data_IF_469532106830
#
_entry.id   IF_469532106830
#
_cell.length_a   1.000
_cell.length_b   1.000
_cell.length_c   1.000
_cell.angle_alpha   90.00
_cell.angle_beta   90.00
_cell.angle_gamma   90.00
#
_symmetry.space_group_name_H-M   'P 1'
#
loop_
_entity.id
_entity.type
_entity.pdbx_description
1 polymer ?
#
# COMPACT_ATOMS: atom_id res chain seq x y z
N UNK A 1 1.04 6.90 17.50
CA UNK A 1 0.70 7.49 16.39
C UNK A 1 0.86 6.26 15.53
N UNK A 2 1.73 5.45 15.01
CA UNK A 2 1.66 4.52 14.22
C UNK A 2 0.99 3.61 14.37
N UNK A 3 0.18 3.54 15.71
CA UNK A 3 -0.72 2.36 15.76
C UNK A 3 -1.77 2.30 15.05
N UNK A 4 -2.56 3.25 14.82
CA UNK A 4 -4.00 3.46 13.48
C UNK A 4 -4.09 3.13 12.63
N UNK A 5 -2.77 3.57 11.47
CA UNK A 5 -2.33 3.77 10.27
C UNK A 5 -2.37 2.04 9.70
N UNK A 6 -1.40 1.32 11.27
CA UNK A 6 -1.38 -0.15 11.02
C UNK A 6 -2.27 -0.82 11.08
N UNK A 7 -3.24 -0.57 12.35
CA UNK A 7 -4.77 -1.36 12.51
C UNK A 7 -5.80 -1.12 11.37
N UNK A 8 -5.88 -0.10 10.71
CA UNK A 8 -6.47 0.19 9.01
C UNK A 8 -5.56 -0.85 8.48
N UNK A 9 -4.26 -0.91 7.97
CA UNK A 9 -3.95 -1.43 6.87
C UNK A 9 -4.22 -3.10 7.63
N UNK A 10 -4.14 -3.70 8.88
CA UNK A 10 -4.30 -5.25 8.66
C UNK A 10 -5.56 -5.65 8.62
N UNK A 11 -6.67 -4.78 8.15
CA UNK A 11 -8.27 -5.14 7.91
C UNK A 11 -8.27 -4.84 6.44
N UNK A 12 -7.30 -4.27 5.79
CA UNK A 12 -6.80 -4.52 4.15
C UNK A 12 -6.49 -5.55 3.41
N UNK A 13 -5.05 -6.56 4.83
CA UNK A 13 -4.82 -7.65 3.90
C UNK A 13 -5.65 -8.53 3.28
N UNK A 14 -4.91 -8.82 2.06
CA UNK A 14 -5.66 -9.91 1.16
C UNK A 14 -6.23 -9.29 0.12
N UNK A 15 -6.53 -7.58 0.33
CA UNK A 15 -7.06 -6.47 -0.81
C UNK A 15 -6.41 -5.79 -1.70
N UNK A 16 -6.53 -5.48 -2.61
CA UNK A 16 -5.83 -4.77 -3.70
C UNK A 16 -6.01 -3.38 -3.45
N UNK A 17 -4.55 -3.00 -3.16
CA UNK A 17 -4.65 -1.60 -3.21
C UNK A 17 -3.72 -1.14 -3.98
N UNK A 18 -4.01 0.50 -4.16
CA UNK A 18 -3.33 1.21 -4.87
C UNK A 18 -2.42 2.13 -3.68
N UNK A 19 -1.40 2.21 -3.71
CA UNK A 19 -0.47 3.47 -2.85
C UNK A 19 0.54 4.39 -3.43
N UNK A 20 0.33 5.61 -3.53
CA UNK A 20 1.07 6.73 -3.71
C UNK A 20 2.19 7.08 -2.29
N UNK A 21 3.57 6.73 -2.50
CA UNK A 21 4.21 7.34 -1.76
C UNK A 21 5.09 8.39 -2.72
N UNK A 22 5.49 9.15 -1.24
CA UNK A 22 6.77 10.27 -1.49
C UNK A 22 8.32 9.33 -1.84
N UNK A 23 8.37 9.99 -2.97
CA UNK A 23 9.76 9.47 -3.99
C UNK A 23 11.09 10.05 -3.15
N UNK A 24 11.72 9.46 -2.99
CA UNK A 24 13.13 10.07 -1.95
C UNK A 24 13.68 10.89 -3.06
N UNK A 25 13.88 11.00 -4.42
CA UNK A 25 14.31 11.45 -5.56
C UNK A 25 13.76 12.76 -5.32
N UNK A 26 12.31 12.66 -5.00
CA UNK A 26 11.30 14.08 -5.46
C UNK A 26 10.11 13.19 -6.08
N UNK A 27 8.99 13.59 -5.68
CA UNK A 27 7.93 13.73 -6.42
C UNK A 27 7.40 12.41 -5.45
N UNK A 28 6.05 11.60 -6.36
CA UNK A 28 5.52 10.28 -6.03
C UNK A 28 5.61 9.29 -6.75
N UNK A 29 5.79 8.11 -5.88
CA UNK A 29 5.44 7.02 -6.62
C UNK A 29 4.25 6.37 -6.57
N UNK A 30 3.59 5.78 -7.44
CA UNK A 30 2.64 4.28 -7.39
C UNK A 30 2.75 3.31 -7.17
N UNK A 31 2.67 2.89 -6.25
CA UNK A 31 2.42 1.11 -6.49
C UNK A 31 0.98 0.68 -6.30
N UNK A 32 0.61 -0.85 -7.07
CA UNK A 32 -0.53 -1.39 -6.95
C UNK A 32 -0.45 -3.02 -6.46
N UNK A 33 -1.28 -3.86 -6.63
CA UNK A 33 -1.23 -4.79 -5.84
C UNK A 33 -2.04 -5.49 -4.88
N UNK A 34 -1.63 -6.48 -4.28
CA UNK A 34 -2.57 -7.14 -3.16
C UNK A 34 -1.81 -7.04 -2.06
N UNK A 35 -2.32 -6.29 -1.09
CA UNK A 35 -1.79 -5.81 0.45
C UNK A 35 -1.28 -7.41 1.07
N UNK A 36 -0.11 -7.46 1.25
CA UNK A 36 0.50 -9.29 2.27
C UNK A 36 0.36 -9.34 3.45
N UNK A 37 1.27 -8.02 3.96
CA UNK A 37 1.07 -7.37 5.04
C UNK A 37 0.78 -5.98 5.01
N UNK A 38 0.95 -5.28 6.48
CA UNK A 38 0.58 -3.75 6.80
C UNK A 38 1.94 -3.22 5.93
N UNK A 39 2.91 -3.43 5.94
CA UNK A 39 4.07 -2.85 4.76
C UNK A 39 4.33 -3.12 3.86
N UNK A 40 4.01 -4.40 3.20
CA UNK A 40 3.79 -5.33 1.93
C UNK A 40 3.08 -5.58 0.91
N UNK A 41 3.44 -5.31 -0.58
CA UNK A 41 2.38 -5.48 -1.37
C UNK A 41 3.05 -6.69 -2.37
N UNK A 42 1.97 -7.22 -3.42
CA UNK A 42 2.15 -8.52 -4.16
C UNK A 42 1.71 -7.59 -5.58
N UNK A 43 2.61 -7.14 -6.50
CA UNK A 43 2.01 -6.79 -7.60
C UNK A 43 1.51 -7.98 -8.61
N UNK A 44 1.02 -7.52 -9.85
CA UNK A 44 1.01 -8.48 -10.88
C UNK A 44 2.49 -9.05 -11.10
N UNK A 45 3.18 -8.91 -11.09
CA UNK A 45 3.83 -9.40 -11.83
C UNK A 45 4.83 -10.54 -10.57
N UNK A 46 4.30 -10.68 -9.45
CA UNK A 46 4.45 -11.61 -7.97
C UNK A 46 5.46 -11.65 -7.50
N UNK A 47 5.92 -9.89 -8.07
CA UNK A 47 7.03 -9.16 -7.18
C UNK A 47 6.33 -8.92 -5.88
N UNK A 48 6.92 -9.46 -4.76
CA UNK A 48 7.05 -7.95 -3.02
C UNK A 48 7.80 -6.80 -2.88
N UNK A 49 6.84 -5.95 -2.72
CA UNK A 49 7.23 -4.62 -2.72
C UNK A 49 7.01 -4.08 -1.35
N UNK A 50 8.20 -3.51 -0.33
CA UNK A 50 7.82 -3.03 1.32
C UNK A 50 7.84 -1.73 0.81
N UNK A 51 7.05 -1.31 1.95
CA UNK A 51 7.11 0.09 1.76
C UNK A 51 6.85 0.86 3.44
N UNK A 52 7.33 1.74 3.44
CA UNK A 52 6.74 2.38 4.33
C UNK A 52 5.57 2.95 4.80
N UNK A 53 4.99 3.32 6.13
CA UNK A 53 3.65 4.14 6.15
C UNK A 53 3.95 5.56 6.63
N UNK A 54 5.51 5.93 6.76
CA UNK A 54 6.14 7.32 6.85
C UNK A 54 6.18 8.05 5.44
N UNK A 55 6.46 7.07 3.91
CA UNK A 55 5.89 7.45 2.48
C UNK A 55 4.78 7.45 2.07
N UNK A 56 3.78 7.45 2.66
CA UNK A 56 2.09 7.09 2.26
C UNK A 56 1.99 8.79 2.35
N UNK A 57 1.84 8.94 0.86
CA UNK A 57 0.77 10.53 0.94
C UNK A 57 -0.52 9.92 0.86
N UNK A 58 -1.18 8.69 -0.08
CA UNK A 58 -2.89 8.30 0.21
C UNK A 58 -2.50 6.97 -0.56
N UNK A 59 -3.35 6.22 0.15
CA UNK A 59 -3.75 4.73 -0.62
C UNK A 59 -5.34 4.61 -0.78
N UNK A 60 -5.56 4.01 -1.82
CA UNK A 60 -7.22 3.57 -1.82
C UNK A 60 -7.24 2.46 -2.31
N UNK A 61 -8.58 1.08 -1.31
CA UNK A 61 -8.53 0.18 -1.66
C UNK A 61 -9.22 -0.05 -3.14
N UNK A 62 -9.06 -0.95 -4.28
CA UNK A 62 -9.32 -0.90 -5.31
C UNK A 62 -10.73 -2.38 -5.19
N UNK A 63 -11.70 -1.92 -4.93
CA UNK A 63 -13.14 -2.69 -5.09
C UNK A 63 -13.24 -2.86 -6.34
N UNK A 64 -13.50 -3.82 -6.90
CA UNK A 64 -14.62 -4.29 -8.27
C UNK A 64 -15.87 -3.58 -7.98
N UNK A 65 -15.84 -2.96 -8.98
CA UNK A 65 -17.46 -2.35 -9.07
C UNK A 65 -18.16 -2.91 -9.85
N UNK A 66 -19.30 -3.49 -8.87
CA UNK A 66 -20.46 -4.31 -9.46
C UNK A 66 -20.75 -4.27 -11.10
#
# INVERSE_FOLDING_TARGET
MASELQGRFEALIGKRLTIRLHDPEGGFRDIVGILESTNSLRNRHGRLIEFSHDEIFIWREVIAQP
#
